data_IF_059073522122
#
_entry.id   IF_059073522122
#
_cell.length_a   1.000
_cell.length_b   1.000
_cell.length_c   1.000
_cell.angle_alpha   90.00
_cell.angle_beta   90.00
_cell.angle_gamma   90.00
#
_symmetry.space_group_name_H-M   'P 1'
#
loop_
_entity.id
_entity.type
_entity.pdbx_description
1 polymer ?
#
# COMPACT_ATOMS: atom_id res chain seq x y z
N UNK A 1 -33.26 -16.56 -7.44
CA UNK A 1 -34.29 -15.44 -7.17
C UNK A 1 -33.25 -14.20 -6.36
N UNK A 2 -33.75 -13.12 -6.40
CA UNK A 2 -32.92 -11.66 -6.14
C UNK A 2 -34.12 -10.79 -6.25
N UNK A 3 -34.56 -10.92 -4.73
CA UNK A 3 -35.98 -10.42 -4.35
C UNK A 3 -35.70 -8.73 -4.33
N UNK A 4 -34.30 -7.92 -4.12
CA UNK A 4 -34.00 -6.89 -4.21
C UNK A 4 -33.53 -6.13 -5.73
N UNK A 5 -32.95 -7.40 -6.43
CA UNK A 5 -32.00 -6.76 -7.54
C UNK A 5 -31.06 -5.89 -7.27
N UNK A 6 -29.97 -6.82 -5.94
CA UNK A 6 -28.75 -6.11 -5.72
C UNK A 6 -27.63 -6.75 -6.11
N UNK A 7 -27.96 -7.81 -7.44
CA UNK A 7 -26.94 -8.63 -7.61
C UNK A 7 -26.73 -10.00 -6.76
N UNK A 8 -26.62 -10.13 -5.74
CA UNK A 8 -26.59 -11.24 -5.09
C UNK A 8 -27.92 -11.91 -5.02
N UNK A 9 -28.06 -13.18 -5.09
CA UNK A 9 -28.95 -14.16 -5.10
C UNK A 9 -29.38 -14.47 -3.77
N UNK A 10 -31.16 -14.20 -3.18
CA UNK A 10 -31.28 -14.53 -1.96
C UNK A 10 -31.59 -16.21 -1.44
N UNK A 11 -30.71 -16.93 -1.94
CA UNK A 11 -29.94 -18.06 -1.64
C UNK A 11 -29.25 -17.52 -1.16
N UNK A 12 -28.56 -17.00 -1.06
CA UNK A 12 -27.11 -16.05 -0.32
C UNK A 12 -26.76 -15.16 0.50
N UNK A 13 -27.98 -14.44 0.06
CA UNK A 13 -28.09 -13.54 1.40
C UNK A 13 -29.13 -13.62 2.54
N UNK A 14 -28.55 -14.32 3.55
CA UNK A 14 -29.12 -14.53 4.64
C UNK A 14 -29.48 -13.23 5.65
N UNK A 15 -30.37 -12.37 5.32
CA UNK A 15 -30.87 -11.63 6.07
C UNK A 15 -30.35 -11.51 7.86
N UNK A 16 -29.90 -12.12 8.30
CA UNK A 16 -29.78 -12.51 9.83
C UNK A 16 -28.75 -13.13 9.84
N UNK A 17 -27.72 -12.56 9.74
CA UNK A 17 -26.06 -13.01 9.99
C UNK A 17 -25.93 -12.78 11.61
N UNK A 18 -25.48 -14.17 12.27
CA UNK A 18 -25.39 -14.40 13.56
C UNK A 18 -24.32 -14.91 13.56
N UNK A 19 -22.96 -14.46 13.81
CA UNK A 19 -21.88 -15.37 13.66
C UNK A 19 -21.70 -16.09 14.41
N UNK A 20 -21.52 -15.32 16.22
CA UNK A 20 -21.30 -16.06 17.70
C UNK A 20 -22.44 -17.18 17.96
N UNK A 21 -23.87 -16.57 17.00
CA UNK A 21 -24.57 -17.15 17.46
C UNK A 21 -25.45 -16.80 18.77
N UNK A 22 -25.16 -15.45 19.39
CA UNK A 22 -25.59 -15.60 20.63
C UNK A 22 -27.36 -14.66 20.47
N UNK A 23 -27.65 -14.56 19.18
CA UNK A 23 -29.06 -13.85 19.14
C UNK A 23 -29.04 -12.37 19.05
N UNK A 24 -28.14 -11.87 18.86
CA UNK A 24 -27.84 -10.57 18.55
C UNK A 24 -27.45 -10.65 16.95
N UNK A 25 -28.21 -9.85 15.90
CA UNK A 25 -27.61 -9.98 14.87
C UNK A 25 -26.15 -9.02 14.23
N UNK A 26 -25.56 -9.38 13.62
CA UNK A 26 -23.82 -8.69 13.27
C UNK A 26 -24.48 -7.46 13.02
N UNK A 27 -24.96 -6.67 12.44
CA UNK A 27 -26.20 -5.91 11.87
C UNK A 27 -25.65 -4.43 13.44
N UNK A 28 -26.37 -5.10 14.44
CA UNK A 28 -26.06 -4.58 15.65
C UNK A 28 -24.89 -5.11 16.63
N UNK A 29 -24.49 -6.30 16.64
CA UNK A 29 -23.40 -6.20 17.74
C UNK A 29 -22.11 -5.69 17.36
N UNK A 30 -21.03 -5.33 18.05
CA UNK A 30 -20.09 -4.51 17.82
C UNK A 30 -18.90 -5.98 18.57
N UNK A 31 -19.37 -7.18 18.57
CA UNK A 31 -18.31 -8.21 18.50
C UNK A 31 -18.75 -9.36 17.80
N UNK A 32 -18.31 -9.35 16.37
CA UNK A 32 -19.77 -10.59 15.89
C UNK A 32 -19.41 -12.00 15.95
N UNK A 33 -17.99 -12.41 16.04
CA UNK A 33 -17.51 -13.63 16.13
C UNK A 33 -17.27 -13.78 17.96
N UNK A 34 -17.26 -13.53 18.59
CA UNK A 34 -17.68 -13.58 19.96
C UNK A 34 -16.20 -13.88 20.82
N UNK A 35 -15.23 -13.66 20.02
CA UNK A 35 -14.03 -13.86 20.73
C UNK A 35 -13.33 -12.53 21.91
N UNK A 36 -14.24 -11.93 21.87
CA UNK A 36 -14.33 -10.69 22.87
C UNK A 36 -13.07 -9.66 22.82
N UNK A 37 -12.78 -9.21 21.31
CA UNK A 37 -12.29 -8.46 20.21
C UNK A 37 -13.88 -7.70 20.16
N UNK A 38 -13.36 -5.89 19.85
CA UNK A 38 -14.79 -5.79 19.06
C UNK A 38 -14.09 -5.50 17.31
N UNK A 39 -15.25 -5.08 16.98
CA UNK A 39 -14.96 -5.72 15.05
C UNK A 39 -13.80 -4.63 14.91
N UNK A 40 -14.68 -3.15 15.05
CA UNK A 40 -13.29 -2.24 15.19
C UNK A 40 -11.68 -2.67 14.97
N UNK A 41 -11.39 -3.17 16.38
CA UNK A 41 -10.45 -3.63 16.76
C UNK A 41 -9.92 -5.10 16.38
N UNK A 42 -10.54 -6.13 15.66
CA UNK A 42 -10.48 -7.27 14.86
C UNK A 42 -10.01 -7.36 13.79
N UNK A 43 -9.26 -8.44 13.05
CA UNK A 43 -8.31 -8.44 11.79
C UNK A 43 -8.76 -9.99 10.96
N UNK A 44 -9.42 -10.78 11.95
CA UNK A 44 -9.30 -12.07 11.82
C UNK A 44 -10.64 -12.59 12.40
N UNK A 45 -12.27 -11.88 11.20
CA UNK A 45 -14.11 -11.45 11.71
C UNK A 45 -14.36 -12.65 11.59
N UNK A 46 -14.15 -13.47 11.41
CA UNK A 46 -14.24 -15.04 11.37
C UNK A 46 -13.59 -16.14 12.66
N UNK A 47 -12.32 -15.65 12.93
CA UNK A 47 -11.85 -16.37 13.62
C UNK A 47 -10.90 -17.92 12.78
N UNK A 48 -10.82 -17.61 11.90
CA UNK A 48 -10.89 -19.14 11.16
C UNK A 48 -9.17 -19.36 11.02
N UNK A 49 -8.63 -17.70 11.11
CA UNK A 49 -6.82 -18.01 11.19
C UNK A 49 -6.35 -17.67 10.01
N UNK A 50 -6.69 -16.85 9.05
CA UNK A 50 -6.68 -16.07 7.96
C UNK A 50 -6.96 -14.50 8.26
N UNK A 51 -5.85 -13.93 8.27
CA UNK A 51 -6.45 -12.51 9.02
C UNK A 51 -6.99 -11.75 7.50
N UNK A 52 -8.03 -10.85 7.68
CA UNK A 52 -9.38 -10.69 6.14
C UNK A 52 -8.67 -9.49 5.83
N UNK A 53 -7.40 -9.03 5.87
CA UNK A 53 -6.42 -8.46 4.94
C UNK A 53 -6.06 -9.27 3.96
N UNK A 54 -6.19 -10.53 4.05
CA UNK A 54 -5.13 -11.62 2.92
C UNK A 54 -6.64 -12.74 2.69
N UNK A 55 -7.64 -12.55 3.24
CA UNK A 55 -9.09 -13.61 3.22
C UNK A 55 -9.40 -13.13 1.92
N UNK A 56 -10.53 -13.43 2.09
CA UNK A 56 -11.64 -13.43 0.10
C UNK A 56 -13.06 -13.44 0.72
N UNK A 57 -13.16 -14.15 2.14
CA UNK A 57 -14.47 -14.21 2.41
C UNK A 57 -14.22 -14.11 4.03
N UNK A 58 -13.85 -13.19 4.40
CA UNK A 58 -13.88 -12.63 5.57
C UNK A 58 -14.48 -12.84 7.04
N UNK A 59 -15.87 -12.70 6.77
CA UNK A 59 -17.29 -13.18 7.59
C UNK A 59 -17.88 -14.50 7.32
N UNK A 60 -17.13 -15.12 6.61
CA UNK A 60 -17.20 -16.78 6.42
C UNK A 60 -18.64 -16.92 5.66
N UNK A 61 -19.47 -15.96 5.12
CA UNK A 61 -20.99 -16.23 4.69
C UNK A 61 -20.74 -16.51 3.37
N UNK A 62 -19.75 -17.71 2.86
CA UNK A 62 -19.91 -17.69 1.45
C UNK A 62 -20.17 -17.19 0.35
N UNK A 63 -20.11 -15.50 0.46
CA UNK A 63 -19.90 -14.67 -0.31
C UNK A 63 -18.95 -14.24 0.15
N UNK A 64 -17.83 -13.98 -1.63
CA UNK A 64 -16.76 -13.58 -1.53
C UNK A 64 -16.75 -11.89 -1.23
N UNK A 65 -15.37 -11.41 -0.23
CA UNK A 65 -15.54 -10.18 0.22
C UNK A 65 -15.64 -9.24 -1.69
N UNK A 66 -14.58 -9.44 -2.87
CA UNK A 66 -15.40 -8.77 -3.76
C UNK A 66 -16.38 -8.60 -4.63
N UNK A 67 -17.50 -9.42 -3.61
CA UNK A 67 -18.98 -9.49 -4.31
C UNK A 67 -19.73 -8.30 -3.51
N UNK A 68 -19.06 -8.49 -2.16
CA UNK A 68 -19.78 -7.12 -1.09
C UNK A 68 -19.14 -6.01 -0.97
N UNK A 69 -18.05 -5.59 -1.78
CA UNK A 69 -17.42 -4.05 -1.89
C UNK A 69 -18.49 -3.16 -2.34
N UNK A 70 -18.98 -2.32 -1.15
CA UNK A 70 -20.05 -1.30 -2.20
C UNK A 70 -19.46 0.13 -1.44
N UNK A 71 -18.63 0.98 -2.43
CA UNK A 71 -18.01 2.13 -2.10
C UNK A 71 -19.31 2.93 -1.33
N UNK A 72 -19.98 3.22 -2.27
CA UNK A 72 -20.80 4.61 -1.78
C UNK A 72 -22.15 3.82 -0.91
N UNK A 73 -22.51 2.49 -0.39
CA UNK A 73 -23.16 2.17 0.21
C UNK A 73 -24.99 1.75 -0.16
N UNK A 74 -25.00 2.30 -1.47
CA UNK A 74 -25.96 1.87 -1.85
C UNK A 74 -27.34 0.76 -2.49
N UNK A 75 -25.64 -0.47 -2.43
CA UNK A 75 -26.75 -1.08 -2.60
C UNK A 75 -26.24 -2.22 -3.85
N UNK A 76 -25.60 -1.70 -4.86
CA UNK A 76 -24.91 -2.47 -5.87
C UNK A 76 -23.51 -2.42 -5.66
N UNK A 77 -22.95 -4.05 -5.66
CA UNK A 77 -21.67 -4.00 -5.43
C UNK A 77 -21.05 -3.15 -6.70
N UNK A 78 -19.83 -2.69 -6.60
CA UNK A 78 -18.66 -1.81 -7.19
C UNK A 78 -18.61 -2.69 -8.56
N UNK A 79 -18.13 -4.04 -8.04
CA UNK A 79 -18.18 -4.79 -9.50
C UNK A 79 -19.14 -4.68 -10.70
N UNK A 80 -20.29 -4.33 -10.30
CA UNK A 80 -21.74 -4.19 -11.09
C UNK A 80 -22.30 -2.76 -11.09
N UNK A 81 -21.82 -1.91 -10.31
CA UNK A 81 -21.91 -0.35 -10.32
C UNK A 81 -20.88 0.35 -11.61
N UNK A 82 -21.41 1.62 -11.87
CA UNK A 82 -20.47 2.01 -13.17
C UNK A 82 -20.14 3.64 -12.46
N UNK A 83 -20.05 4.32 -11.47
CA UNK A 83 -19.71 5.19 -10.53
C UNK A 83 -19.61 4.70 -8.78
N UNK A 84 -19.02 4.15 -8.65
CA UNK A 84 -18.60 2.97 -7.21
C UNK A 84 -18.41 4.34 -6.02
N UNK A 85 -18.15 5.43 -6.47
CA UNK A 85 -18.61 6.44 -5.05
C UNK A 85 -19.67 7.21 -5.25
N UNK A 86 -20.69 7.62 -6.41
CA UNK A 86 -21.87 8.06 -6.44
C UNK A 86 -21.54 9.47 -6.86
N UNK A 87 -19.87 10.22 -6.97
CA UNK A 87 -20.01 11.40 -7.14
C UNK A 87 -20.29 12.24 -8.76
N UNK A 88 -20.76 10.99 -9.54
CA UNK A 88 -21.28 11.42 -10.94
C UNK A 88 -20.32 11.43 -11.81
N UNK A 89 -19.38 10.83 -11.40
CA UNK A 89 -18.14 11.01 -12.64
C UNK A 89 -17.91 9.31 -13.07
N UNK A 90 -18.38 8.40 -13.91
CA UNK A 90 -18.60 6.76 -14.14
C UNK A 90 -16.70 6.65 -14.18
N UNK A 91 -16.67 5.25 -13.26
CA UNK A 91 -15.12 4.82 -13.27
C UNK A 91 -14.23 4.66 -14.29
N UNK A 92 -14.97 4.39 -15.27
CA UNK A 92 -14.23 4.16 -16.51
C UNK A 92 -13.72 5.46 -17.19
N UNK A 93 -14.46 6.74 -16.80
CA UNK A 93 -14.06 8.00 -16.76
C UNK A 93 -12.93 8.36 -16.14
N UNK A 94 -12.92 7.98 -14.70
CA UNK A 94 -11.94 8.03 -13.81
C UNK A 94 -10.67 7.52 -14.09
N UNK A 95 -10.74 6.26 -14.50
CA UNK A 95 -9.48 4.93 -14.94
C UNK A 95 -8.93 6.03 -15.96
N UNK A 96 -9.60 6.79 -17.18
CA UNK A 96 -9.32 7.33 -18.05
C UNK A 96 -8.92 8.90 -18.02
N UNK A 97 -9.05 9.28 -16.92
CA UNK A 97 -8.14 10.70 -15.99
C UNK A 97 -6.82 10.54 -15.46
N UNK A 98 -7.04 9.17 -15.01
CA UNK A 98 -5.71 8.82 -14.32
C UNK A 98 -4.60 7.85 -15.51
N UNK A 99 -5.53 7.49 -16.24
CA UNK A 99 -4.39 7.11 -17.76
C UNK A 99 -3.89 7.99 -18.36
N UNK A 100 -4.38 9.44 -17.86
CA UNK A 100 -3.81 10.68 -18.81
C UNK A 100 -3.07 11.18 -18.13
N UNK A 101 -3.00 11.39 -16.78
CA UNK A 101 -2.52 11.75 -15.55
C UNK A 101 -0.74 10.92 -16.01
N UNK A 102 -0.89 9.56 -15.91
CA UNK A 102 0.38 8.76 -15.54
C UNK A 102 0.97 9.02 -17.29
N UNK A 103 0.21 9.58 -18.00
CA UNK A 103 1.03 9.91 -19.50
C UNK A 103 1.71 10.78 -19.39
N UNK A 104 1.44 12.30 -18.72
CA UNK A 104 1.41 13.16 -18.56
C UNK A 104 0.61 13.71 -20.31
N UNK A 105 -0.86 13.63 -19.86
CA UNK A 105 -1.53 14.08 -20.86
C UNK A 105 -2.91 14.89 -20.22
N UNK A 106 -2.93 14.64 -19.17
CA UNK A 106 -4.22 14.96 -18.43
C UNK A 106 -4.10 16.62 -18.74
N UNK A 107 -5.28 16.97 -18.94
CA UNK A 107 -5.55 18.67 -19.68
C UNK A 107 -7.26 19.04 -19.40
N UNK A 108 -7.24 19.61 -18.10
CA UNK A 108 -7.93 19.63 -16.83
C UNK A 108 -9.22 20.80 -17.17
N UNK A 109 -8.80 22.02 -17.17
CA UNK A 109 -9.69 22.64 -18.18
C UNK A 109 -10.04 22.12 -19.81
N UNK A 110 -9.06 21.60 -20.35
CA UNK A 110 -9.53 20.97 -21.82
C UNK A 110 -8.74 22.08 -22.95
N UNK A 111 -8.16 23.54 -22.44
CA UNK A 111 -7.77 24.35 -23.42
C UNK A 111 -6.65 23.72 -24.59
N UNK A 112 -6.30 22.39 -24.40
CA UNK A 112 -5.40 21.78 -25.10
C UNK A 112 -3.76 21.72 -24.97
N UNK A 113 -3.23 22.22 -24.12
CA UNK A 113 -2.18 22.43 -23.19
C UNK A 113 -2.20 21.31 -22.05
N UNK A 114 -1.07 20.43 -22.12
CA UNK A 114 -1.52 19.22 -20.99
C UNK A 114 -1.27 20.05 -19.66
N UNK A 115 -1.27 19.77 -18.79
CA UNK A 115 -1.56 20.40 -17.28
C UNK A 115 0.35 20.90 -17.02
N UNK A 116 1.02 19.63 -17.27
CA UNK A 116 2.68 19.22 -16.97
C UNK A 116 3.12 20.65 -17.78
N UNK A 117 2.46 21.03 -18.74
CA UNK A 117 3.36 21.99 -19.61
C UNK A 117 2.22 23.35 -19.88
N UNK A 118 1.19 23.83 -19.06
CA UNK A 118 0.20 24.63 -18.80
C UNK A 118 0.40 25.12 -17.75
N UNK A 119 0.46 26.70 -16.87
CA UNK A 119 0.18 27.65 -15.57
C UNK A 119 -0.82 27.87 -15.34
N UNK A 120 -2.16 27.59 -15.46
CA UNK A 120 -3.53 27.87 -14.90
C UNK A 120 -4.28 26.47 -15.25
N UNK A 121 -3.86 25.26 -14.92
CA UNK A 121 -4.78 24.17 -15.20
C UNK A 121 -6.04 24.26 -15.41
N UNK A 122 -6.83 25.34 -14.03
CA UNK A 122 -8.34 24.87 -14.46
C UNK A 122 -8.77 25.99 -15.12
N UNK A 123 -7.74 27.22 -15.48
CA UNK A 123 -8.26 28.28 -16.40
C UNK A 123 -8.80 29.37 -15.91
N UNK A 124 -9.07 29.60 -14.37
CA UNK A 124 -9.82 30.77 -13.28
C UNK A 124 -9.23 31.89 -13.82
N UNK A 125 -7.48 31.92 -13.77
CA UNK A 125 -7.12 32.95 -13.80
C UNK A 125 -5.99 33.35 -13.23
N UNK A 126 -5.68 32.73 -11.65
CA UNK A 126 -5.00 32.25 -10.89
C UNK A 126 -3.96 31.36 -11.74
N UNK A 127 -2.77 31.34 -11.21
CA UNK A 127 -1.53 30.48 -11.63
C UNK A 127 -1.32 29.50 -11.12
N UNK A 128 -1.19 28.38 -11.07
CA UNK A 128 -1.44 27.19 -10.32
C UNK A 128 0.11 27.28 -8.88
N UNK A 129 1.28 27.74 -9.07
CA UNK A 129 2.22 28.17 -8.26
C UNK A 129 1.39 29.37 -7.25
N UNK A 130 0.32 29.92 -7.30
CA UNK A 130 -0.52 31.48 -6.49
C UNK A 130 -1.84 30.47 -6.18
N UNK A 131 -2.35 29.27 -7.15
CA UNK A 131 -3.43 28.43 -6.52
C UNK A 131 -3.02 27.49 -5.36
N UNK A 132 -4.34 27.27 -4.66
CA UNK A 132 -4.17 26.01 -3.66
C UNK A 132 -5.29 25.38 -4.09
N UNK A 133 -5.73 25.14 -4.93
CA UNK A 133 -6.44 24.11 -5.64
C UNK A 133 -6.61 24.43 -7.42
N UNK A 134 -5.30 23.95 -8.07
CA UNK A 134 -5.01 24.34 -8.91
C UNK A 134 -5.55 23.22 -10.32
N UNK A 135 -6.54 22.46 -10.20
CA UNK A 135 -7.18 21.94 -11.14
C UNK A 135 -8.33 21.80 -10.44
N UNK A 136 -9.02 22.50 -9.10
CA UNK A 136 -10.41 23.12 -8.84
C UNK A 136 -11.31 21.65 -8.69
N UNK A 137 -10.56 20.59 -8.07
CA UNK A 137 -11.62 19.62 -7.76
C UNK A 137 -12.02 19.73 -6.18
N UNK A 138 -11.92 20.89 -5.97
CA UNK A 138 -12.30 20.86 -4.43
C UNK A 138 -11.84 20.47 -3.47
N UNK A 139 -10.31 19.86 -3.54
CA UNK A 139 -9.51 19.09 -2.42
C UNK A 139 -7.81 20.26 -2.60
N UNK A 140 -7.63 20.90 -1.82
CA UNK A 140 -6.54 22.15 -1.53
C UNK A 140 -5.42 21.09 -2.00
N UNK A 141 -4.54 21.91 -2.90
CA UNK A 141 -3.14 21.28 -3.47
C UNK A 141 -2.05 20.75 -1.97
N UNK A 142 -2.79 21.20 -0.57
CA UNK A 142 -1.89 20.91 0.23
C UNK A 142 -2.54 19.59 1.48
N UNK A 143 -3.22 19.49 0.78
CA UNK A 143 -4.29 17.97 1.55
C UNK A 143 -4.44 17.13 0.08
N UNK A 144 -4.60 17.47 -1.44
CA UNK A 144 -4.56 17.15 -2.28
C UNK A 144 -2.88 15.83 -2.46
N UNK A 145 -3.19 14.09 -2.53
CA UNK A 145 -2.07 13.58 -2.68
C UNK A 145 -2.35 12.44 -3.74
N UNK A 146 -3.08 13.24 -4.48
CA UNK A 146 -3.50 12.26 -6.06
C UNK A 146 -3.20 12.79 -7.37
N UNK A 147 -3.12 14.40 -7.37
CA UNK A 147 -2.94 15.01 -8.12
C UNK A 147 -1.27 15.33 -8.73
N UNK A 148 -0.77 15.53 -8.20
CA UNK A 148 0.89 15.85 -8.25
C UNK A 148 1.49 14.84 -8.70
N UNK A 149 2.07 15.21 -9.91
CA UNK A 149 3.41 13.92 -9.77
C UNK A 149 4.45 14.24 -8.95
N UNK A 150 4.61 13.16 -7.73
CA UNK A 150 5.41 13.22 -6.53
C UNK A 150 6.82 13.28 -7.61
N UNK A 151 7.78 14.59 -7.52
CA UNK A 151 9.13 14.97 -7.76
C UNK A 151 10.20 14.13 -7.00
N UNK A 152 10.39 12.84 -6.82
CA UNK A 152 11.23 12.36 -5.87
C UNK A 152 12.56 13.07 -5.43
N UNK A 153 11.92 14.28 -4.83
CA UNK A 153 13.45 14.98 -4.94
C UNK A 153 14.15 13.94 -3.15
N UNK A 154 15.15 13.42 -3.47
CA UNK A 154 16.16 12.25 -2.48
C UNK A 154 16.95 13.67 -1.77
N UNK A 155 15.90 13.97 -0.87
CA UNK A 155 16.87 14.84 0.21
C UNK A 155 18.23 14.31 0.48
N UNK A 156 19.18 15.08 1.12
CA UNK A 156 19.95 14.96 1.81
C UNK A 156 20.22 14.21 2.61
N UNK A 157 19.05 13.59 3.59
CA UNK A 157 18.61 12.14 4.58
C UNK A 157 18.61 11.25 3.90
N UNK A 158 18.39 10.64 2.31
CA UNK A 158 18.70 9.46 2.17
C UNK A 158 20.06 9.12 1.36
N UNK A 159 20.42 10.48 0.97
CA UNK A 159 21.87 10.06 0.47
C UNK A 159 22.86 9.96 2.14
N UNK A 160 22.53 10.76 2.51
CA UNK A 160 23.40 10.19 4.09
C UNK A 160 23.20 8.82 4.81
N UNK A 161 21.79 8.02 4.68
CA UNK A 161 21.13 6.66 4.62
C UNK A 161 22.13 5.99 4.46
N UNK A 162 22.20 6.18 3.07
CA UNK A 162 23.02 5.26 2.22
C UNK A 162 24.34 5.49 2.07
N UNK A 163 24.82 6.20 2.55
CA UNK A 163 26.12 7.06 2.49
C UNK A 163 26.54 5.67 3.77
N UNK A 164 26.17 5.93 5.56
CA UNK A 164 26.37 5.50 6.75
C UNK A 164 26.34 3.80 6.21
N UNK A 165 25.01 3.28 5.64
CA UNK A 165 25.05 1.63 4.90
C UNK A 165 26.32 0.96 4.79
N UNK A 166 26.90 2.26 3.51
CA UNK A 166 27.91 1.66 2.75
C UNK A 166 29.28 1.57 4.15
N UNK A 167 29.34 2.77 4.50
CA UNK A 167 30.37 2.83 5.70
C UNK A 167 30.70 1.54 7.22
N UNK A 168 28.85 1.00 7.03
CA UNK A 168 28.93 0.48 8.22
C UNK A 168 29.45 -0.70 7.62
N UNK A 169 28.91 -1.69 6.23
CA UNK A 169 29.40 -2.48 5.34
C UNK A 169 30.48 -2.73 5.29
N UNK A 170 31.36 -1.38 4.67
CA UNK A 170 33.25 -1.37 4.24
C UNK A 170 33.40 -1.83 5.87
N UNK A 171 33.42 -1.09 7.02
CA UNK A 171 33.75 -1.01 7.93
C UNK A 171 33.73 -3.09 8.73
N UNK A 172 32.80 -3.42 8.21
CA UNK A 172 32.90 -5.12 9.05
C UNK A 172 33.46 -5.94 7.88
N UNK A 173 33.58 -5.04 6.16
CA UNK A 173 35.14 -5.98 5.58
C UNK A 173 36.69 -5.66 5.55
N UNK A 174 36.44 -4.78 6.19
CA UNK A 174 37.77 -4.37 6.50
C UNK A 174 38.38 -4.84 8.15
N UNK A 175 37.29 -5.11 9.01
CA UNK A 175 37.85 -5.99 10.34
C UNK A 175 38.05 -7.45 9.98
N UNK A 176 37.20 -8.13 8.60
CA UNK A 176 37.28 -9.64 8.42
C UNK A 176 38.68 -9.74 7.54
N UNK A 177 39.35 -8.55 6.57
CA UNK A 177 40.55 -8.53 6.37
C UNK A 177 41.61 -8.41 7.14
N UNK A 178 41.61 -7.95 8.33
CA UNK A 178 42.05 -7.75 9.18
C UNK A 178 42.59 -8.92 10.43
N UNK A 179 41.58 -9.57 10.50
CA UNK A 179 41.33 -11.10 11.23
C UNK A 179 42.11 -11.94 10.20
N UNK A 180 42.00 -12.19 9.11
CA UNK A 180 42.41 -12.97 7.57
C UNK A 180 44.12 -12.62 7.81
N UNK A 181 44.44 -11.32 7.87
CA UNK A 181 45.91 -11.20 7.64
C UNK A 181 46.85 -11.53 9.30
N UNK A 182 46.06 -11.16 10.19
CA UNK A 182 46.91 -11.68 11.95
C UNK A 182 46.85 -13.36 11.31
N UNK A 183 45.92 -14.00 11.21
CA UNK A 183 45.86 -15.71 11.21
C UNK A 183 47.00 -15.78 10.20
N UNK A 184 47.17 -15.44 9.14
CA UNK A 184 48.41 -15.72 8.57
C UNK A 184 49.74 -15.02 8.57
N UNK A 185 50.16 -14.47 9.51
CA UNK A 185 51.02 -13.75 10.38
C UNK A 185 51.34 -14.67 11.37
N UNK A 186 50.70 -15.55 12.07
CA UNK A 186 50.52 -16.45 13.16
C UNK A 186 50.77 -17.82 12.21
N UNK A 187 50.60 -18.34 11.40
CA UNK A 187 50.98 -19.40 11.15
C UNK A 187 52.39 -19.18 10.68
N UNK A 188 52.67 -18.38 9.92
CA UNK A 188 54.06 -18.69 9.67
C UNK A 188 54.98 -18.41 10.86
N UNK A 189 54.66 -17.64 11.52
CA UNK A 189 55.75 -17.68 12.79
C UNK A 189 55.73 -18.89 13.68
N UNK A 190 54.83 -19.61 13.45
CA UNK A 190 54.44 -20.98 14.08
C UNK A 190 55.00 -22.05 13.28
N UNK A 191 55.12 -21.60 11.54
CA UNK A 191 55.62 -22.76 10.95
C UNK A 191 57.60 -22.83 11.18
N UNK A 192 57.97 -21.37 11.19
CA UNK A 192 59.39 -20.92 11.18
C UNK A 192 59.97 -21.67 12.74
N UNK A 193 58.96 -21.27 13.60
CA UNK A 193 59.64 -21.96 14.74
C UNK A 193 59.86 -23.88 14.70
N UNK A 194 58.79 -24.49 13.95
CA UNK A 194 58.72 -25.81 13.45
C UNK A 194 59.60 -26.35 12.82
N UNK A 195 59.99 -25.29 11.65
CA UNK A 195 61.08 -25.84 10.51
C UNK A 195 62.65 -25.36 11.11
N UNK A 196 62.82 -24.01 12.49
CA UNK A 196 63.76 -24.48 13.41
C UNK A 196 63.99 -25.30 13.92
N UNK A 197 63.32 -25.97 14.73
CA UNK A 197 63.57 -27.08 15.45
C UNK A 197 63.95 -28.34 14.54
N UNK A 198 63.58 -28.53 13.64
CA UNK A 198 63.97 -29.73 12.65
C UNK A 198 65.55 -29.67 12.02
N UNK A 199 66.03 -28.55 11.80
CA UNK A 199 67.51 -28.86 11.22
C UNK A 199 68.25 -28.52 12.17
N UNK A 200 67.84 -28.29 13.74
CA UNK A 200 69.31 -28.63 14.77
C UNK A 200 69.61 -30.38 15.34
N UNK A 201 68.58 -31.06 14.66
CA UNK A 201 68.79 -32.64 14.72
C UNK A 201 69.39 -33.80 13.72
N UNK A 202 70.12 -32.95 12.30
CA UNK A 202 70.06 -33.34 11.03
C UNK A 202 71.77 -33.76 10.75
#
# INVERSE_FOLDING_TARGET
MDDDNDGIPDSLEEKNIDLDGDGIPNDIDDDDDGDGQLDSEDSDDDNDGIPDSVDKDDDNDNIPDVLEEDSDGDGEPDILDRDDDNDGVPDEEEELEIKKDRQGSLDTDKDGIPDLEDQDDDNDGIIDSEDNDDDNDGIPDDEDTSGDPRVWSFGFAYGASWASAILLFLSVILLICDRESEEIFYKERVGDEEEGCNEEDA
#
